data_IF_928878177546
#
_entry.id   IF_928878177546
#
_cell.length_a   1.000
_cell.length_b   1.000
_cell.length_c   1.000
_cell.angle_alpha   90.00
_cell.angle_beta   90.00
_cell.angle_gamma   90.00
#
_symmetry.space_group_name_H-M   'P 1'
#
loop_
_entity.id
_entity.type
_entity.pdbx_description
1 polymer ?
#
# COMPACT_ATOMS: atom_id res chain seq x y z
N UNK A 1 11.17 -26.11 -44.71
CA UNK A 1 10.28 -25.63 -45.36
C UNK A 1 9.88 -24.58 -44.98
N UNK A 2 9.21 -23.77 -45.33
CA UNK A 2 9.03 -22.88 -44.57
C UNK A 2 7.52 -22.54 -45.05
N UNK A 3 6.74 -22.54 -43.71
CA UNK A 3 5.41 -22.78 -43.86
C UNK A 3 5.17 -21.31 -43.00
N UNK A 4 4.77 -20.26 -43.69
CA UNK A 4 4.40 -18.51 -43.65
C UNK A 4 2.71 -18.83 -42.91
N UNK A 5 2.58 -18.40 -41.97
CA UNK A 5 0.63 -18.13 -41.78
C UNK A 5 0.81 -17.27 -41.48
N UNK A 6 -0.37 -16.07 -42.13
CA UNK A 6 -0.45 -14.44 -42.51
C UNK A 6 -2.07 -14.84 -42.26
N UNK A 7 -2.51 -13.95 -41.08
CA UNK A 7 -3.74 -13.48 -41.16
C UNK A 7 -4.62 -13.95 -39.36
N UNK A 8 -5.24 -13.63 -39.03
CA UNK A 8 -6.29 -12.31 -39.31
C UNK A 8 -6.26 -11.32 -38.07
N UNK A 9 -5.80 -9.55 -38.07
CA UNK A 9 -6.30 -9.40 -37.00
C UNK A 9 -7.72 -8.41 -37.16
N UNK A 10 -8.76 -8.62 -36.17
CA UNK A 10 -10.15 -8.20 -36.23
C UNK A 10 -9.53 -7.30 -35.36
N UNK A 11 -10.43 -5.80 -35.49
CA UNK A 11 -10.43 -4.82 -34.87
C UNK A 11 -11.78 -4.53 -34.18
N UNK A 12 -11.94 -4.91 -32.76
CA UNK A 12 -13.30 -4.82 -31.88
C UNK A 12 -13.39 -3.39 -31.24
N UNK A 13 -14.16 -2.23 -32.30
CA UNK A 13 -14.94 -1.37 -31.53
C UNK A 13 -14.23 -0.72 -30.12
N UNK A 14 -14.39 0.71 -30.74
CA UNK A 14 -14.83 2.03 -30.03
C UNK A 14 -15.74 1.98 -28.60
N UNK A 15 -15.59 2.56 -27.85
CA UNK A 15 -16.60 3.47 -27.32
C UNK A 15 -17.40 2.71 -26.34
N UNK A 16 -17.04 2.88 -24.90
CA UNK A 16 -17.93 2.85 -23.70
C UNK A 16 -17.21 3.92 -22.45
N UNK A 17 -16.77 4.90 -22.70
CA UNK A 17 -16.55 5.70 -21.71
C UNK A 17 -17.13 6.26 -20.25
N UNK A 18 -17.49 5.87 -19.39
CA UNK A 18 -18.88 6.86 -18.69
C UNK A 18 -18.20 7.77 -18.03
N UNK A 19 -18.68 9.11 -18.31
CA UNK A 19 -18.08 10.40 -17.67
C UNK A 19 -18.43 10.74 -16.36
N UNK A 20 -17.70 11.07 -15.93
CA UNK A 20 -18.09 11.52 -14.48
C UNK A 20 -18.63 12.67 -14.53
N UNK A 21 -19.38 12.63 -13.39
CA UNK A 21 -20.74 13.73 -12.59
C UNK A 21 -19.90 15.13 -12.36
N UNK A 22 -20.35 15.72 -12.62
CA UNK A 22 -19.99 17.05 -12.12
C UNK A 22 -20.14 17.89 -10.99
N UNK A 23 -19.19 18.32 -10.11
CA UNK A 23 -19.70 18.78 -8.70
C UNK A 23 -20.01 20.14 -8.44
N UNK A 24 -21.64 20.14 -7.95
CA UNK A 24 -22.62 20.56 -7.15
C UNK A 24 -21.81 21.60 -6.40
N UNK A 25 -21.79 22.80 -7.18
CA UNK A 25 -21.32 24.06 -6.49
C UNK A 25 -22.57 24.26 -5.32
N UNK A 26 -22.11 24.30 -4.19
CA UNK A 26 -23.54 25.12 -2.97
C UNK A 26 -22.61 26.46 -2.68
N UNK A 27 -23.26 27.27 -3.16
CA UNK A 27 -23.52 28.73 -2.19
C UNK A 27 -24.18 28.27 -1.04
N UNK A 28 -23.62 29.11 0.13
CA UNK A 28 -23.79 29.24 1.29
C UNK A 28 -23.68 30.76 1.65
N UNK A 29 -24.58 31.77 1.70
CA UNK A 29 -24.46 33.33 2.23
C UNK A 29 -25.05 33.33 2.96
N UNK A 30 -24.83 33.80 4.23
CA UNK A 30 -25.66 33.98 5.48
C UNK A 30 -24.31 34.35 6.87
N UNK A 31 -24.71 35.28 7.22
CA UNK A 31 -25.97 36.19 7.66
C UNK A 31 -25.05 36.40 9.39
N UNK A 32 -25.06 37.79 9.72
CA UNK A 32 -23.65 38.52 10.27
C UNK A 32 -24.22 38.38 11.89
N UNK A 33 -23.72 38.67 12.66
CA UNK A 33 -23.86 38.99 13.94
C UNK A 33 -22.27 40.16 14.51
N UNK A 34 -22.94 40.82 14.97
CA UNK A 34 -22.00 42.76 15.12
C UNK A 34 -21.74 42.37 16.76
N UNK A 35 -20.82 42.23 17.16
CA UNK A 35 -20.43 42.67 19.04
C UNK A 35 -19.42 43.30 19.12
N UNK A 36 -19.84 44.54 19.73
CA UNK A 36 -19.14 45.91 20.60
C UNK A 36 -17.86 45.28 21.06
N UNK A 37 -17.24 46.70 20.64
CA UNK A 37 -16.49 47.13 21.27
C UNK A 37 -16.24 46.96 22.92
N UNK A 38 -14.99 46.80 23.71
CA UNK A 38 -14.66 47.13 24.63
C UNK A 38 -13.14 47.04 25.14
N UNK A 39 -12.89 47.19 26.18
CA UNK A 39 -11.70 48.69 26.02
C UNK A 39 -10.39 48.27 26.37
N UNK A 40 -9.55 48.61 25.75
CA UNK A 40 -8.15 48.14 26.43
C UNK A 40 -7.90 48.62 27.68
N UNK A 41 -7.05 47.73 28.45
CA UNK A 41 -7.09 47.44 29.89
C UNK A 41 -5.25 47.51 29.89
N UNK A 42 -4.42 48.39 30.22
CA UNK A 42 -3.51 48.16 30.85
C UNK A 42 -3.01 47.54 31.90
N UNK A 43 -2.06 46.39 31.75
CA UNK A 43 -1.28 45.69 32.87
C UNK A 43 -0.43 46.61 34.12
N UNK A 44 -0.62 46.59 35.17
CA UNK A 44 -0.41 47.41 36.04
C UNK A 44 1.53 46.63 36.29
N UNK A 45 2.38 47.53 36.82
CA UNK A 45 3.70 47.19 36.91
C UNK A 45 3.99 46.06 37.61
N UNK A 46 4.96 45.23 37.10
CA UNK A 46 6.10 44.26 37.20
C UNK A 46 6.72 44.38 38.70
N UNK A 47 5.88 43.82 39.65
CA UNK A 47 6.66 43.74 40.96
C UNK A 47 7.82 42.59 40.97
N UNK A 48 8.78 42.56 41.31
CA UNK A 48 10.14 41.83 41.11
C UNK A 48 9.47 40.98 41.91
N UNK A 49 9.91 39.48 41.68
CA UNK A 49 10.32 38.40 42.35
C UNK A 49 11.61 37.95 41.67
N UNK A 50 12.41 38.11 41.65
CA UNK A 50 13.96 36.98 41.32
C UNK A 50 13.68 35.93 41.89
N UNK A 51 12.87 34.56 41.54
CA UNK A 51 12.59 33.62 42.18
C UNK A 51 13.61 32.34 41.13
N UNK A 52 14.45 32.23 41.91
CA UNK A 52 15.74 31.01 41.53
C UNK A 52 14.84 29.86 40.77
N UNK A 53 14.67 30.01 39.51
CA UNK A 53 14.00 29.34 38.65
C UNK A 53 14.82 28.64 38.05
N UNK A 54 16.29 29.20 37.75
CA UNK A 54 16.75 28.63 36.90
C UNK A 54 17.04 26.93 36.91
N UNK A 55 17.26 26.45 38.43
CA UNK A 55 17.40 25.18 38.67
C UNK A 55 16.19 24.32 38.50
N UNK A 56 14.92 24.80 38.12
CA UNK A 56 14.09 24.05 37.96
C UNK A 56 14.10 23.79 37.11
N UNK A 57 14.00 25.25 36.00
CA UNK A 57 13.76 24.62 34.43
C UNK A 57 15.08 23.75 34.05
N UNK A 58 15.98 23.80 34.73
CA UNK A 58 17.27 22.74 33.72
C UNK A 58 16.77 20.94 34.42
N UNK A 59 16.32 20.70 35.66
CA UNK A 59 16.05 19.99 35.67
C UNK A 59 14.57 19.47 34.53
N UNK A 60 13.87 20.36 34.28
CA UNK A 60 12.81 20.40 33.82
C UNK A 60 13.20 19.00 32.32
N UNK A 61 13.95 20.33 31.81
CA UNK A 61 14.58 20.18 30.73
C UNK A 61 15.50 18.67 30.40
N UNK A 62 15.81 18.47 31.44
CA UNK A 62 16.72 17.08 31.65
C UNK A 62 16.17 15.81 31.48
N UNK A 63 14.74 16.21 32.20
CA UNK A 63 14.01 14.85 31.93
C UNK A 63 13.10 14.52 30.72
N UNK A 64 13.05 15.80 30.36
CA UNK A 64 11.71 16.00 28.57
C UNK A 64 13.27 15.93 27.68
N UNK A 65 14.24 16.11 27.28
CA UNK A 65 15.43 15.83 26.31
C UNK A 65 15.23 14.36 26.51
N UNK A 66 15.52 13.70 27.15
CA UNK A 66 15.36 12.38 26.96
C UNK A 66 14.14 11.54 26.46
N UNK A 67 13.32 11.93 26.96
CA UNK A 67 11.89 11.79 27.07
C UNK A 67 11.79 11.96 24.79
N UNK A 68 12.08 13.70 24.82
CA UNK A 68 11.66 13.61 23.59
C UNK A 68 12.51 12.46 22.68
N UNK A 69 13.91 12.16 22.79
CA UNK A 69 15.07 11.68 22.09
C UNK A 69 14.46 9.92 22.10
N UNK A 70 13.75 9.70 23.13
CA UNK A 70 12.93 8.24 23.05
C UNK A 70 12.11 8.46 22.27
N UNK A 71 10.92 9.43 22.10
CA UNK A 71 9.48 9.32 21.58
C UNK A 71 10.11 9.34 19.87
N UNK A 72 11.16 10.11 19.58
CA UNK A 72 11.85 10.35 17.99
C UNK A 72 12.55 8.98 17.74
N UNK A 73 13.01 8.46 18.57
CA UNK A 73 13.78 7.09 18.45
C UNK A 73 12.61 5.90 18.31
N UNK A 74 11.59 6.15 19.34
CA UNK A 74 10.36 5.05 18.84
C UNK A 74 9.14 5.59 17.71
N UNK A 75 9.72 6.65 16.92
CA UNK A 75 8.49 6.95 15.79
C UNK A 75 7.61 6.30 15.15
N UNK A 76 6.40 6.45 15.67
CA UNK A 76 5.16 5.74 14.70
C UNK A 76 5.10 4.56 13.53
N UNK A 77 5.92 3.28 13.84
CA UNK A 77 5.61 2.77 12.82
C UNK A 77 3.82 3.27 12.54
N UNK A 78 3.70 3.11 11.26
CA UNK A 78 2.06 3.62 10.25
C UNK A 78 1.86 2.06 10.56
N UNK A 79 0.76 1.78 10.94
CA UNK A 79 -0.04 0.88 10.62
C UNK A 79 -0.87 0.73 9.63
N UNK A 80 -0.11 0.51 8.28
CA UNK A 80 -1.37 0.41 7.36
C UNK A 80 -2.60 0.44 7.77
N UNK A 81 -3.36 0.67 7.43
CA UNK A 81 -5.15 0.25 7.27
C UNK A 81 -5.29 -1.43 6.86
N UNK A 82 -5.29 -1.69 8.14
CA UNK A 82 -5.26 -3.00 7.99
C UNK A 82 -5.90 -4.02 7.04
N UNK A 83 -4.78 -4.62 5.68
CA UNK A 83 -5.23 -5.76 5.44
C UNK A 83 -5.77 -5.36 3.78
N UNK A 84 -5.93 -3.80 3.16
CA UNK A 84 -5.99 -3.61 1.93
C UNK A 84 -5.08 -3.00 1.52
N UNK A 85 -5.30 -3.61 -0.38
CA UNK A 85 -4.21 -3.55 -1.01
C UNK A 85 -3.71 -2.12 -1.37
N UNK A 86 -2.52 -1.99 -1.82
CA UNK A 86 -2.12 -0.69 -2.33
C UNK A 86 -1.96 -0.36 -3.60
N UNK A 87 -3.00 -1.05 -4.38
CA UNK A 87 -3.25 -0.62 -5.58
C UNK A 87 -4.51 -0.51 -5.89
N UNK A 88 -5.50 -1.36 -5.44
CA UNK A 88 -6.41 -1.56 -5.57
C UNK A 88 -7.95 -0.84 -4.29
N UNK A 89 -6.97 -0.83 -3.17
CA UNK A 89 -7.67 -0.59 -1.84
C UNK A 89 -8.90 -2.01 -1.25
N UNK A 90 -9.03 -2.49 -2.37
CA UNK A 90 -9.62 -4.13 -1.86
C UNK A 90 -8.80 -4.66 -0.95
N UNK A 91 -10.16 -5.36 -0.04
CA UNK A 91 -9.64 -6.17 0.98
C UNK A 91 -8.93 -7.30 1.14
N UNK A 92 -7.82 -7.75 1.42
CA UNK A 92 -6.58 -8.69 0.88
C UNK A 92 -6.35 -10.18 2.04
N UNK A 93 -6.84 -11.28 1.11
CA UNK A 93 -7.07 -12.71 1.33
C UNK A 93 -6.03 -12.77 1.80
N UNK A 94 -5.21 -13.32 3.28
CA UNK A 94 -3.49 -13.75 3.11
C UNK A 94 -3.33 -14.35 2.36
N UNK A 95 -4.09 -15.50 1.86
CA UNK A 95 -3.50 -16.96 1.00
C UNK A 95 -3.33 -16.26 -0.57
N UNK A 96 -3.37 -15.29 -1.02
CA UNK A 96 -3.28 -14.30 -2.31
C UNK A 96 -2.14 -12.71 -2.23
N UNK A 97 -2.10 -13.02 -1.01
CA UNK A 97 -1.22 -11.80 -0.58
C UNK A 97 0.42 -11.58 -1.18
N UNK A 98 0.71 -10.71 -1.80
CA UNK A 98 2.24 -10.32 -2.26
C UNK A 98 2.73 -8.87 -1.45
N UNK A 99 3.59 -9.40 -1.14
CA UNK A 99 4.33 -8.20 -0.22
C UNK A 99 5.58 -7.70 -1.04
N UNK A 100 5.69 -6.97 -0.88
CA UNK A 100 6.96 -5.84 -1.75
C UNK A 100 7.60 -4.96 -0.52
N UNK A 101 8.89 -5.03 -0.14
CA UNK A 101 9.37 -4.37 0.73
C UNK A 101 10.28 -3.33 -0.31
N UNK A 102 10.45 -2.50 0.30
CA UNK A 102 11.47 -1.39 -0.55
C UNK A 102 12.66 -0.75 0.53
N UNK A 103 13.42 -0.29 -0.58
CA UNK A 103 15.02 -0.32 -0.28
C UNK A 103 14.69 0.37 1.38
N UNK A 104 13.85 1.37 1.40
CA UNK A 104 13.79 2.48 2.39
C UNK A 104 13.26 1.65 3.42
N UNK A 105 12.82 0.27 3.52
CA UNK A 105 11.76 -0.68 4.92
C UNK A 105 10.39 -0.47 4.71
N UNK A 106 9.83 0.30 4.05
CA UNK A 106 8.29 0.22 3.36
C UNK A 106 7.69 -1.05 2.65
N UNK A 107 6.54 -1.48 4.01
CA UNK A 107 5.89 -2.84 2.53
C UNK A 107 4.71 -1.87 1.91
N UNK A 108 4.97 -2.84 0.72
CA UNK A 108 3.90 -2.68 0.39
C UNK A 108 2.88 -3.94 -0.53
N UNK A 109 1.20 -4.06 0.37
CA UNK A 109 0.92 -5.47 0.45
C UNK A 109 -0.28 -5.46 -0.96
N UNK A 110 -0.32 -6.19 -1.87
CA UNK A 110 -0.95 -6.72 -2.99
C UNK A 110 -2.15 -7.80 -2.46
N UNK A 111 -3.67 -7.23 -3.03
CA UNK A 111 -4.28 -8.34 -3.08
C UNK A 111 -4.01 -9.75 -3.83
N UNK A 112 -3.10 -9.71 -5.04
CA UNK A 112 -2.78 -10.49 -6.60
C UNK A 112 -1.52 -10.23 -6.80
N UNK A 113 -1.15 -11.46 -7.34
CA UNK A 113 -0.06 -11.39 -8.46
C UNK A 113 0.00 -10.40 -9.59
N UNK A 114 -1.25 -10.16 -9.84
CA UNK A 114 -1.63 -9.05 -11.10
C UNK A 114 -1.93 -7.55 -10.20
N UNK A 115 -2.08 -7.54 -9.27
CA UNK A 115 -2.36 -5.83 -8.71
C UNK A 115 -0.61 -5.32 -8.54
N UNK A 116 0.10 -6.78 -7.68
CA UNK A 116 1.88 -6.49 -7.72
C UNK A 116 2.19 -6.34 -8.80
N UNK A 117 2.02 -7.25 -9.95
CA UNK A 117 2.72 -7.12 -11.61
C UNK A 117 2.41 -5.98 -12.23
N UNK A 118 1.23 -5.34 -12.00
CA UNK A 118 0.70 -3.84 -12.52
C UNK A 118 1.51 -2.76 -12.03
N UNK A 119 2.16 -3.11 -10.64
CA UNK A 119 2.68 -2.01 -9.76
C UNK A 119 3.80 -1.84 -9.67
N UNK A 120 4.66 -2.98 -10.47
CA UNK A 120 6.12 -3.44 -10.56
C UNK A 120 6.86 -2.44 -11.08
N UNK A 121 6.31 -2.09 -12.75
CA UNK A 121 7.61 -1.31 -13.28
C UNK A 121 7.90 0.37 -12.59
N UNK A 122 6.80 0.47 -11.76
CA UNK A 122 7.10 1.74 -11.32
C UNK A 122 7.78 1.64 -9.83
N UNK A 123 7.40 0.76 -9.33
CA UNK A 123 8.72 0.59 -8.06
C UNK A 123 9.63 -0.50 -8.21
N UNK A 124 9.81 -1.42 -9.29
CA UNK A 124 11.33 -2.32 -9.76
C UNK A 124 12.73 -1.49 -9.24
N UNK A 125 13.17 -0.13 -9.19
CA UNK A 125 13.80 0.33 -8.52
C UNK A 125 14.10 0.58 -7.20
N UNK A 126 12.99 0.71 -6.60
CA UNK A 126 13.23 0.59 -4.74
C UNK A 126 12.73 -0.55 -4.29
N UNK A 127 12.47 -1.77 -4.94
CA UNK A 127 11.97 -3.10 -4.86
C UNK A 127 13.58 -3.02 -4.05
N UNK A 128 13.23 -3.72 -2.43
CA UNK A 128 14.50 -4.64 -2.01
C UNK A 128 14.30 -6.34 -1.74
N UNK A 129 13.16 -6.36 -2.07
CA UNK A 129 12.52 -7.86 -1.51
C UNK A 129 10.82 -7.87 -2.39
N UNK A 130 10.64 -9.37 -2.69
CA UNK A 130 9.39 -9.60 -3.03
C UNK A 130 9.01 -10.87 -2.42
N UNK A 131 7.71 -10.80 -1.44
CA UNK A 131 7.59 -11.91 -0.91
C UNK A 131 6.14 -12.32 -1.27
N UNK A 132 5.69 -14.04 -1.62
CA UNK A 132 4.27 -14.36 -2.12
C UNK A 132 4.25 -15.20 -1.30
N UNK A 133 2.81 -15.75 -1.03
CA UNK A 133 2.20 -16.75 -0.26
C UNK A 133 1.95 -18.03 -0.98
N UNK A 134 2.63 -19.04 -0.78
CA UNK A 134 2.15 -20.57 -1.15
C UNK A 134 0.31 -20.63 -1.28
N UNK A 135 -0.24 -20.98 -2.12
CA UNK A 135 -1.33 -21.26 -1.96
C UNK A 135 -1.81 -22.89 -1.36
N UNK A 136 -0.94 -23.45 -1.03
CA UNK A 136 -0.77 -24.89 -0.15
C UNK A 136 -1.01 -24.75 0.78
N UNK A 137 0.30 -24.12 1.58
CA UNK A 137 0.84 -24.36 2.63
C UNK A 137 0.23 -22.65 3.62
N UNK A 138 0.26 -21.74 2.53
CA UNK A 138 -0.07 -20.35 3.23
C UNK A 138 1.22 -19.84 3.79
N UNK A 139 2.34 -20.54 3.91
CA UNK A 139 3.84 -19.92 4.04
C UNK A 139 4.33 -18.86 2.79
N UNK A 140 4.86 -17.73 3.88
CA UNK A 140 5.65 -16.54 2.91
C UNK A 140 7.08 -17.48 2.49
N UNK A 141 6.84 -17.26 1.28
CA UNK A 141 8.31 -17.42 0.61
C UNK A 141 9.08 -16.27 -0.45
N UNK A 142 9.65 -16.31 -0.85
CA UNK A 142 10.62 -15.45 -1.69
C UNK A 142 10.44 -15.39 -2.93
N UNK A 143 10.12 -14.57 -3.90
CA UNK A 143 9.32 -14.73 -5.34
C UNK A 143 10.29 -15.14 -5.97
N UNK A 144 11.50 -15.08 -5.74
CA UNK A 144 12.54 -15.70 -6.83
C UNK A 144 13.01 -17.68 -6.33
N UNK A 145 12.26 -17.51 -5.00
CA UNK A 145 12.22 -19.12 -5.31
C UNK A 145 11.00 -20.14 -5.48
N UNK A 146 9.58 -19.11 -5.75
CA UNK A 146 8.80 -19.84 -5.62
C UNK A 146 8.09 -20.24 -7.15
N UNK A 147 7.58 -20.96 -7.15
CA UNK A 147 7.15 -21.71 -8.52
C UNK A 147 5.72 -20.94 -9.32
N UNK A 148 5.38 -20.77 -10.36
CA UNK A 148 4.30 -19.79 -10.95
C UNK A 148 3.54 -20.46 -12.05
N UNK A 149 2.22 -20.88 -11.69
CA UNK A 149 1.34 -21.60 -12.94
C UNK A 149 0.20 -20.50 -12.94
N UNK A 150 -0.30 -20.71 -14.57
CA UNK A 150 -1.15 -19.92 -15.19
C UNK A 150 -2.17 -21.30 -15.17
N UNK A 151 -3.14 -20.97 -14.63
CA UNK A 151 -4.30 -22.06 -14.89
C UNK A 151 -6.19 -21.35 -15.31
N UNK A 152 -7.00 -22.40 -15.25
CA UNK A 152 -8.27 -21.73 -15.61
C UNK A 152 -8.92 -21.19 -14.31
N UNK A 153 -8.96 -21.60 -13.30
CA UNK A 153 -9.11 -21.32 -11.89
C UNK A 153 -8.70 -19.48 -11.34
N UNK A 154 -9.89 -18.80 -11.28
CA UNK A 154 -9.45 -17.78 -10.68
C UNK A 154 -9.70 -17.53 -9.18
N UNK A 155 -8.48 -16.92 -8.69
CA UNK A 155 -8.52 -16.85 -7.31
C UNK A 155 -9.05 -15.78 -6.45
N UNK A 156 -9.11 -14.90 -7.28
CA UNK A 156 -9.42 -13.48 -7.15
C UNK A 156 -10.35 -12.76 -7.88
N UNK A 157 -11.71 -12.84 -7.87
CA UNK A 157 -12.80 -12.67 -8.86
C UNK A 157 -12.49 -11.37 -9.67
N UNK A 158 -12.68 -9.99 -8.68
CA UNK A 158 -12.31 -8.70 -8.95
C UNK A 158 -11.77 -8.37 -9.88
N UNK A 159 -10.43 -9.16 -10.34
CA UNK A 159 -9.13 -8.31 -11.26
C UNK A 159 -9.12 -10.07 -11.95
N UNK A 160 -9.56 -10.89 -12.23
CA UNK A 160 -9.78 -12.15 -12.69
C UNK A 160 -8.20 -13.19 -12.01
N UNK A 161 -7.65 -12.74 -11.28
CA UNK A 161 -6.16 -13.87 -11.70
C UNK A 161 -6.26 -15.44 -11.09
N UNK A 162 -5.54 -15.83 -12.16
CA UNK A 162 -5.48 -16.78 -12.73
C UNK A 162 -4.10 -17.50 -12.39
N UNK A 163 -2.87 -16.40 -11.93
CA UNK A 163 -1.40 -16.91 -11.51
C UNK A 163 -1.64 -17.65 -10.00
N UNK A 164 -1.13 -18.84 -10.11
CA UNK A 164 -0.76 -19.45 -8.89
C UNK A 164 0.33 -19.49 -7.90
N UNK A 165 0.87 -19.49 -7.03
CA UNK A 165 2.01 -19.82 -6.03
C UNK A 165 2.38 -20.73 -5.60
N UNK A 166 3.26 -21.46 -5.69
CA UNK A 166 3.39 -22.84 -4.89
C UNK A 166 4.72 -22.60 -4.29
N UNK A 167 5.34 -22.98 -3.48
CA UNK A 167 6.40 -23.19 -2.53
C UNK A 167 7.03 -24.57 -3.23
N UNK A 168 6.20 -25.76 -3.36
CA UNK A 168 6.48 -27.17 -3.36
C UNK A 168 6.25 -27.53 -5.11
N UNK A 169 7.28 -28.12 -6.08
CA UNK A 169 6.98 -28.41 -7.57
C UNK A 169 5.85 -29.46 -7.97
N UNK A 170 6.22 -30.66 -6.96
CA UNK A 170 5.09 -31.49 -6.76
C UNK A 170 3.54 -30.83 -6.79
N UNK A 171 3.08 -29.86 -6.02
CA UNK A 171 1.86 -29.33 -5.45
C UNK A 171 1.60 -28.27 -6.85
N UNK A 172 2.80 -27.50 -7.85
CA UNK A 172 2.30 -27.06 -8.54
C UNK A 172 2.21 -27.75 -9.36
N UNK A 173 2.77 -29.31 -9.68
CA UNK A 173 2.50 -29.98 -11.13
C UNK A 173 0.85 -30.57 -10.73
N UNK A 174 0.76 -30.95 -9.37
CA UNK A 174 -0.75 -31.47 -9.34
C UNK A 174 -2.02 -30.48 -9.69
N UNK A 175 -1.12 -29.47 -9.22
CA UNK A 175 -2.26 -28.06 -9.50
C UNK A 175 -2.05 -27.82 -10.88
N UNK A 176 -1.14 -27.99 -12.12
CA UNK A 176 -1.30 -28.13 -13.22
C UNK A 176 -1.72 -29.54 -14.06
N UNK A 177 -1.98 -30.81 -13.69
CA UNK A 177 -2.63 -31.57 -14.13
C UNK A 177 -4.08 -31.33 -13.88
N UNK A 178 -4.44 -31.06 -12.39
CA UNK A 178 -5.96 -30.77 -12.34
C UNK A 178 -6.92 -29.48 -12.79
N UNK A 179 -6.08 -28.62 -13.36
CA UNK A 179 -6.50 -27.18 -14.01
C UNK A 179 -6.22 -26.99 -15.18
N UNK A 180 -5.51 -27.79 -15.71
CA UNK A 180 -4.79 -27.57 -17.42
C UNK A 180 -4.15 -26.18 -17.18
N UNK A 181 -3.18 -25.80 -15.99
CA UNK A 181 -2.33 -25.14 -16.45
C UNK A 181 -1.37 -24.88 -16.93
N UNK A 182 -0.52 -23.73 -17.20
CA UNK A 182 0.76 -23.89 -17.80
C UNK A 182 2.37 -23.38 -16.68
N UNK A 183 3.23 -23.87 -17.24
CA UNK A 183 4.36 -23.08 -16.38
C UNK A 183 4.40 -21.98 -16.69
N UNK A 184 4.63 -20.70 -15.93
CA UNK A 184 5.23 -19.15 -16.64
C UNK A 184 6.02 -18.66 -16.00
N UNK A 185 6.76 -18.03 -16.41
CA UNK A 185 8.11 -16.96 -15.85
C UNK A 185 7.78 -16.48 -14.67
N UNK A 186 8.66 -15.83 -13.57
CA UNK A 186 8.26 -15.27 -12.72
C UNK A 186 7.88 -13.22 -12.60
N UNK A 187 6.89 -12.76 -12.90
CA UNK A 187 6.65 -11.80 -13.38
C UNK A 187 7.64 -10.53 -12.40
N UNK A 188 8.36 -10.99 -11.85
CA UNK A 188 8.89 -9.97 -10.67
C UNK A 188 10.35 -9.95 -11.35
N UNK A 189 10.94 -10.55 -12.60
CA UNK A 189 12.02 -10.62 -12.96
C UNK A 189 12.63 -10.64 -14.31
#
# INVERSE_FOLDING_TARGET
MKQIFHDEISPTNDENLPHPPSPLMGEGEGGGEYRLISPHLNPPPQGGRRFSGDIFFVFMWILFLPLILVMLVFGCKKSDAPGRCDYDGVKIEPIYAVYFTLQEGTEKKFCSIVCASLSFPELKSRIKEVIVVDERSGTKINASQALFVESEVVTVPHNKNRIHVFGKREDAEKHLKRFNGRWIENPFF
#
